data_IF_382687696941
#
_entry.id   IF_382687696941
#
_cell.length_a   1.000
_cell.length_b   1.000
_cell.length_c   1.000
_cell.angle_alpha   90.00
_cell.angle_beta   90.00
_cell.angle_gamma   90.00
#
_symmetry.space_group_name_H-M   'P 1'
#
loop_
_entity.id
_entity.type
_entity.pdbx_description
1 polymer ?
#
# COMPACT_ATOMS: atom_id res chain seq x y z
N UNK A 1 -41.35 15.56 -8.46
CA UNK A 1 -40.69 16.04 -8.13
C UNK A 1 -39.47 15.36 -7.42
N UNK A 2 -37.97 15.19 -8.25
CA UNK A 2 -37.06 14.46 -7.90
C UNK A 2 -36.06 15.58 -7.80
N UNK A 3 -34.97 15.56 -6.19
CA UNK A 3 -33.81 16.56 -6.28
C UNK A 3 -32.55 15.99 -6.31
N UNK A 4 -32.17 16.39 -7.64
CA UNK A 4 -30.62 15.70 -8.27
C UNK A 4 -29.57 16.89 -7.14
N UNK A 5 -28.80 15.62 -6.99
CA UNK A 5 -27.66 16.49 -5.53
C UNK A 5 -26.41 16.79 -6.89
N UNK A 6 -26.19 17.92 -6.30
CA UNK A 6 -24.88 18.28 -7.21
C UNK A 6 -23.72 17.62 -6.67
N UNK A 7 -22.84 16.67 -7.71
CA UNK A 7 -21.55 16.15 -7.78
C UNK A 7 -20.39 17.32 -7.85
N UNK A 8 -19.93 17.32 -6.81
CA UNK A 8 -18.79 18.71 -7.05
C UNK A 8 -17.34 17.48 -7.56
N UNK A 9 -16.97 17.92 -8.92
CA UNK A 9 -15.40 17.58 -8.90
C UNK A 9 -14.78 18.71 -9.02
N UNK A 10 -14.03 17.98 -7.94
CA UNK A 10 -12.61 18.59 -8.37
C UNK A 10 -11.74 18.68 -9.64
N UNK A 11 -11.73 19.56 -9.61
CA UNK A 11 -10.30 19.63 -10.51
C UNK A 11 -9.18 19.14 -10.68
N UNK A 12 -8.81 17.72 -11.35
CA UNK A 12 -7.40 17.13 -11.04
C UNK A 12 -6.66 18.12 -12.23
N UNK A 13 -5.97 19.15 -11.62
CA UNK A 13 -4.76 19.85 -12.18
C UNK A 13 -3.75 18.79 -13.16
N UNK A 14 -3.67 18.51 -14.41
CA UNK A 14 -3.23 17.59 -15.44
C UNK A 14 -1.29 17.23 -15.42
N UNK A 15 -1.19 16.34 -14.87
CA UNK A 15 0.63 15.62 -15.01
C UNK A 15 -0.21 15.15 -16.15
N UNK A 16 1.12 14.90 -17.59
CA UNK A 16 1.06 14.89 -18.55
C UNK A 16 1.33 13.62 -19.07
N UNK A 17 1.64 12.82 -18.06
CA UNK A 17 1.72 11.04 -17.84
C UNK A 17 0.67 10.26 -17.25
N UNK A 18 -0.35 10.12 -17.95
CA UNK A 18 -1.29 9.72 -17.63
C UNK A 18 -1.57 7.99 -17.95
N UNK A 19 -0.94 7.19 -17.30
CA UNK A 19 -0.93 5.85 -17.73
C UNK A 19 -2.05 4.90 -17.76
N UNK A 20 -3.53 5.71 -17.56
CA UNK A 20 -4.63 4.77 -17.74
C UNK A 20 -5.66 6.09 -18.86
N UNK A 21 -5.41 5.22 -20.09
CA UNK A 21 -6.29 5.88 -21.12
C UNK A 21 -7.58 4.76 -20.77
N UNK A 22 -8.45 5.91 -20.53
CA UNK A 22 -10.64 5.81 -20.43
C UNK A 22 -10.67 5.07 -21.44
N UNK A 23 -10.76 3.98 -22.49
CA UNK A 23 -11.24 3.33 -23.55
C UNK A 23 -12.49 3.15 -23.10
N UNK A 24 -13.51 3.85 -24.05
CA UNK A 24 -14.86 3.83 -23.67
C UNK A 24 -15.11 1.98 -24.37
N UNK A 25 -15.41 1.00 -23.37
CA UNK A 25 -15.60 -0.50 -24.12
C UNK A 25 -17.19 -0.40 -24.76
N UNK A 26 -17.29 -0.74 -25.93
CA UNK A 26 -18.75 -0.76 -27.02
C UNK A 26 -18.03 -2.69 -27.31
N UNK A 27 -18.64 -3.07 -26.65
CA UNK A 27 -18.51 -4.71 -26.58
C UNK A 27 -18.56 -5.20 -28.16
N UNK A 28 -17.87 -6.00 -28.37
CA UNK A 28 -17.97 -7.07 -30.05
C UNK A 28 -16.95 -8.03 -29.39
N UNK A 29 -16.76 -9.03 -30.44
CA UNK A 29 -16.87 -10.43 -30.12
C UNK A 29 -15.30 -10.71 -29.46
N UNK A 30 -15.31 -12.18 -28.72
CA UNK A 30 -13.98 -12.27 -28.03
C UNK A 30 -12.90 -13.13 -29.25
N UNK A 31 -12.32 -12.25 -30.45
CA UNK A 31 -10.88 -12.41 -30.77
C UNK A 31 -9.75 -12.47 -30.09
N UNK A 32 -8.88 -13.65 -29.67
CA UNK A 32 -7.45 -13.82 -28.79
C UNK A 32 -6.98 -12.45 -29.04
N UNK A 33 -6.79 -12.06 -28.31
CA UNK A 33 -5.25 -10.96 -28.45
C UNK A 33 -4.37 -11.61 -28.28
N UNK A 34 -3.39 -11.48 -29.89
CA UNK A 34 -2.33 -11.99 -30.20
C UNK A 34 -1.31 -10.82 -29.50
N UNK A 35 -0.52 -11.14 -28.19
CA UNK A 35 0.42 -10.13 -27.96
C UNK A 35 1.23 -9.94 -28.20
N UNK A 36 1.62 -8.58 -29.27
CA UNK A 36 2.85 -8.36 -29.90
C UNK A 36 4.05 -9.26 -29.28
N UNK A 37 5.07 -9.81 -29.41
CA UNK A 37 6.24 -10.24 -29.05
C UNK A 37 6.45 -11.72 -28.02
N UNK A 38 5.05 -12.27 -28.43
CA UNK A 38 5.51 -13.86 -27.72
C UNK A 38 5.40 -14.74 -28.81
N UNK A 39 6.63 -15.32 -28.98
CA UNK A 39 7.44 -16.00 -29.96
C UNK A 39 7.52 -17.37 -28.96
N UNK A 40 6.45 -18.74 -28.86
CA UNK A 40 6.31 -19.78 -28.44
C UNK A 40 7.58 -20.13 -28.16
N UNK A 41 8.76 -20.21 -29.57
CA UNK A 41 9.68 -20.79 -30.19
C UNK A 41 11.09 -20.48 -28.88
N UNK A 42 11.15 -19.79 -29.03
CA UNK A 42 12.36 -19.06 -27.57
C UNK A 42 12.68 -19.81 -25.88
N UNK A 43 12.01 -20.92 -25.66
CA UNK A 43 11.69 -21.47 -24.59
C UNK A 43 12.38 -22.78 -24.28
N UNK A 44 13.29 -23.45 -24.79
CA UNK A 44 13.59 -25.08 -24.89
C UNK A 44 15.07 -24.31 -24.91
N UNK A 45 15.77 -22.92 -24.54
CA UNK A 45 17.37 -23.03 -24.00
C UNK A 45 17.54 -23.62 -22.47
N UNK A 46 18.53 -24.50 -21.98
CA UNK A 46 19.23 -24.27 -20.79
C UNK A 46 19.45 -23.26 -20.07
N UNK A 47 18.44 -23.04 -19.44
CA UNK A 47 18.84 -21.31 -18.55
C UNK A 47 17.60 -20.83 -18.28
N UNK A 48 16.74 -20.63 -19.13
CA UNK A 48 15.03 -20.01 -19.11
C UNK A 48 14.28 -20.48 -18.13
N UNK A 49 13.78 -19.56 -17.54
CA UNK A 49 12.29 -20.12 -16.67
C UNK A 49 11.45 -20.36 -17.76
N UNK A 50 10.64 -21.63 -17.39
CA UNK A 50 9.28 -22.04 -17.83
C UNK A 50 8.69 -20.70 -17.95
N UNK A 51 7.75 -20.82 -19.21
CA UNK A 51 6.34 -19.80 -18.82
C UNK A 51 5.66 -19.37 -18.30
N UNK A 52 4.99 -18.63 -17.67
CA UNK A 52 4.44 -18.95 -15.89
C UNK A 52 3.25 -19.99 -16.35
N UNK A 53 2.81 -20.52 -18.02
CA UNK A 53 1.38 -21.34 -17.82
C UNK A 53 2.18 -22.55 -18.16
N UNK A 54 3.43 -22.95 -18.15
CA UNK A 54 4.30 -24.50 -18.27
C UNK A 54 4.85 -24.40 -16.85
N UNK A 55 4.72 -23.73 -16.10
CA UNK A 55 5.47 -23.87 -14.33
C UNK A 55 4.62 -24.65 -13.83
N UNK A 56 5.06 -25.73 -13.46
CA UNK A 56 4.43 -26.55 -12.20
C UNK A 56 5.12 -25.77 -11.24
N UNK A 57 4.29 -25.20 -10.17
CA UNK A 57 4.47 -24.54 -8.65
C UNK A 57 3.74 -25.61 -8.02
N UNK A 58 4.98 -26.27 -6.92
CA UNK A 58 4.83 -26.72 -5.68
C UNK A 58 3.46 -26.84 -5.14
N UNK A 59 3.14 -27.76 -5.20
CA UNK A 59 1.86 -27.73 -4.17
C UNK A 59 2.05 -27.62 -2.63
N UNK A 60 1.38 -26.19 -1.91
CA UNK A 60 1.60 -25.97 -0.54
C UNK A 60 1.74 -27.50 0.38
N UNK A 61 2.47 -27.10 1.45
CA UNK A 61 2.71 -28.16 2.47
C UNK A 61 1.70 -28.32 3.05
N UNK A 62 0.93 -27.62 3.25
CA UNK A 62 -0.16 -27.56 4.34
C UNK A 62 -1.35 -27.50 3.47
N UNK A 63 -2.85 -27.79 3.83
CA UNK A 63 -3.91 -27.45 3.24
C UNK A 63 -4.25 -25.77 3.50
N UNK A 64 -4.96 -25.23 2.77
CA UNK A 64 -4.78 -23.76 3.04
C UNK A 64 -6.09 -23.59 3.61
N UNK A 65 -6.60 -23.03 4.78
CA UNK A 65 -7.56 -22.94 5.30
C UNK A 65 -7.75 -21.61 4.77
N UNK A 66 -9.03 -21.27 4.27
CA UNK A 66 -9.04 -20.66 3.46
C UNK A 66 -9.97 -19.36 4.17
N UNK A 67 -10.91 -20.12 5.37
CA UNK A 67 -11.72 -18.80 6.05
C UNK A 67 -10.50 -18.06 7.43
N UNK A 68 -9.20 -18.69 7.53
CA UNK A 68 -8.12 -17.76 8.18
C UNK A 68 -7.47 -16.96 7.66
N UNK A 69 -7.33 -17.29 5.90
CA UNK A 69 -7.05 -16.21 5.11
C UNK A 69 -7.70 -15.35 4.70
N UNK A 70 -8.81 -15.37 4.87
CA UNK A 70 -9.89 -14.48 4.39
C UNK A 70 -10.40 -13.29 5.05
N UNK A 71 -9.87 -13.62 6.75
CA UNK A 71 -10.20 -12.86 7.81
C UNK A 71 -8.71 -12.24 8.51
N UNK A 72 -7.84 -12.94 7.91
CA UNK A 72 -6.86 -11.88 7.96
C UNK A 72 -6.49 -10.00 7.34
N UNK A 73 -6.30 -9.54 8.51
CA UNK A 73 -6.12 -8.18 7.92
C UNK A 73 -5.34 -7.57 6.52
N UNK A 74 -6.32 -7.30 5.70
CA UNK A 74 -5.73 -7.15 4.42
C UNK A 74 -3.98 -5.86 4.74
N UNK A 75 -3.64 -6.57 3.97
CA UNK A 75 -2.09 -6.21 3.68
C UNK A 75 -1.79 -4.87 3.39
N UNK A 76 -1.18 -4.12 3.28
CA UNK A 76 -0.23 -2.44 3.15
C UNK A 76 -1.05 -2.23 1.79
N UNK A 77 -0.86 -3.39 0.40
CA UNK A 77 -1.11 -2.64 -0.49
C UNK A 77 -2.37 -3.02 -0.64
N UNK A 78 -3.63 -3.15 -0.10
CA UNK A 78 -4.81 -2.73 -0.06
C UNK A 78 -5.02 -1.00 0.45
N UNK A 79 -6.29 -0.99 -0.08
CA UNK A 79 -6.79 0.63 -0.12
C UNK A 79 -6.30 0.73 1.65
N UNK A 80 -7.25 -0.36 2.59
CA UNK A 80 -7.60 -0.12 3.89
C UNK A 80 -6.18 -0.30 4.57
N UNK A 81 -5.25 -1.17 4.02
CA UNK A 81 -4.03 -0.97 4.93
C UNK A 81 -2.93 0.00 4.17
N UNK A 82 -3.29 1.34 3.35
CA UNK A 82 -2.53 1.79 3.40
C UNK A 82 -3.14 3.25 4.24
N UNK A 83 -4.25 3.24 4.28
CA UNK A 83 -4.43 3.79 5.41
C UNK A 83 -4.54 4.09 6.83
N UNK A 84 -4.48 2.74 7.26
CA UNK A 84 -3.85 2.25 8.50
C UNK A 84 -2.44 2.81 8.94
N UNK A 85 -1.91 2.38 7.58
CA UNK A 85 -0.04 2.26 7.98
C UNK A 85 -0.01 3.79 7.51
N UNK A 86 -0.65 4.78 7.16
CA UNK A 86 -0.62 6.13 7.49
C UNK A 86 -1.08 6.80 8.50
N UNK A 87 -2.40 6.39 9.13
CA UNK A 87 -2.67 6.77 10.62
C UNK A 87 -1.77 6.54 11.74
N UNK A 88 -0.62 5.07 11.81
CA UNK A 88 -0.23 5.08 12.36
C UNK A 88 0.91 5.76 12.95
N UNK A 89 1.65 6.02 11.16
CA UNK A 89 3.06 6.62 11.15
C UNK A 89 2.13 8.58 11.65
N UNK A 90 1.17 8.80 11.71
CA UNK A 90 0.79 9.94 11.86
C UNK A 90 0.82 9.95 13.71
N UNK A 91 0.71 8.92 14.26
CA UNK A 91 0.46 8.63 15.53
C UNK A 91 1.57 8.70 16.19
N UNK A 92 2.57 7.95 15.68
CA UNK A 92 3.90 7.60 15.95
C UNK A 92 4.68 9.39 15.84
N UNK A 93 4.28 10.28 14.79
CA UNK A 93 5.09 11.87 14.94
C UNK A 93 4.28 12.14 16.37
N UNK A 94 2.83 12.13 16.31
CA UNK A 94 2.67 13.11 17.37
C UNK A 94 2.97 12.50 18.91
N UNK A 95 3.52 11.31 19.53
CA UNK A 95 3.82 10.28 20.12
C UNK A 95 5.38 10.94 20.19
N UNK A 96 6.15 11.54 19.20
CA UNK A 96 7.12 11.71 19.61
C UNK A 96 7.89 13.38 19.95
N UNK A 97 6.45 14.04 19.91
CA UNK A 97 6.54 15.42 20.31
C UNK A 97 6.44 15.61 21.45
N UNK A 98 5.22 14.50 22.33
CA UNK A 98 5.23 14.88 23.56
C UNK A 98 6.19 14.01 24.43
N UNK A 99 6.57 12.56 24.01
CA UNK A 99 7.78 12.75 24.45
C UNK A 99 9.21 13.39 24.40
N UNK A 100 9.31 14.17 23.33
CA UNK A 100 10.56 15.19 23.94
C UNK A 100 10.08 16.62 24.80
N UNK A 101 8.79 16.99 24.76
CA UNK A 101 8.01 17.94 25.52
C UNK A 101 8.17 17.06 27.00
N UNK A 102 8.10 16.04 27.20
CA UNK A 102 8.71 15.41 28.56
C UNK A 102 9.41 15.54 28.96
N UNK A 103 10.57 15.10 28.14
CA UNK A 103 11.90 15.29 28.55
C UNK A 103 12.94 16.70 28.88
N UNK A 104 12.02 17.90 27.96
CA UNK A 104 12.79 18.97 28.26
C UNK A 104 12.08 19.31 29.53
N UNK A 105 11.12 18.99 30.33
CA UNK A 105 10.44 19.45 31.53
C UNK A 105 10.88 18.55 32.76
N UNK A 106 11.68 16.94 32.55
CA UNK A 106 12.62 16.51 33.58
C UNK A 106 13.99 17.24 33.42
N UNK A 107 14.17 17.51 32.19
CA UNK A 107 16.00 17.88 32.13
C UNK A 107 15.55 19.93 32.90
N UNK A 108 14.60 20.53 32.98
CA UNK A 108 14.41 21.35 33.83
C UNK A 108 14.69 21.12 34.61
N UNK A 109 13.56 20.39 35.61
CA UNK A 109 13.56 19.80 36.89
C UNK A 109 15.08 19.16 37.32
N UNK A 110 15.95 18.62 36.88
CA UNK A 110 16.96 17.74 37.18
C UNK A 110 17.88 18.75 37.28
N UNK A 111 17.77 20.37 36.83
CA UNK A 111 18.66 21.43 36.46
C UNK A 111 18.48 22.19 38.17
N UNK A 112 16.95 22.15 38.48
CA UNK A 112 16.72 22.82 39.48
C UNK A 112 17.13 21.77 40.23
N UNK A 113 16.23 20.97 40.79
CA UNK A 113 16.97 19.74 41.37
C UNK A 113 18.61 20.21 41.96
N UNK A 114 19.74 19.67 41.06
CA UNK A 114 20.66 20.29 41.34
C UNK A 114 20.95 21.16 41.44
N UNK A 115 20.53 22.38 41.44
CA UNK A 115 21.09 24.01 41.63
C UNK A 115 20.53 24.16 43.25
N UNK A 116 19.04 23.42 43.69
CA UNK A 116 19.10 23.16 44.75
C UNK A 116 19.99 22.02 45.43
N UNK A 117 20.22 21.08 45.40
CA UNK A 117 21.49 20.79 46.17
C UNK A 117 22.46 20.96 46.47
N UNK A 118 22.88 22.02 45.57
CA UNK A 118 24.14 23.12 45.80
C UNK A 118 23.57 23.71 46.92
N UNK A 119 22.91 24.49 47.25
CA UNK A 119 22.66 25.72 48.17
C UNK A 119 22.59 24.62 49.95
N UNK A 120 23.51 24.30 49.99
CA UNK A 120 23.61 23.66 51.69
C UNK A 120 24.84 24.84 52.04
#
# INVERSE_FOLDING_TARGET
>A
MNPTAPTTAAPTSGNANSYFSIHKTQSTETTPVSTPGFKSEEFDQAGHKLPALNREFPKPTEELDIQSMLDRQPGRWTTKGQMEANQRRAQHARNEEEIKAQRMRDFEKAKEELRSSWRF
#
